data_IF_613900464933
#
_entry.id   IF_613900464933
#
_cell.length_a   1.000
_cell.length_b   1.000
_cell.length_c   1.000
_cell.angle_alpha   90.00
_cell.angle_beta   90.00
_cell.angle_gamma   90.00
#
_symmetry.space_group_name_H-M   'P 1'
#
loop_
_entity.id
_entity.type
_entity.pdbx_description
1 polymer ?
#
# COMPACT_ATOMS: atom_id res chain seq x y z
N UNK A 1 -9.71 9.20 -14.27
CA UNK A 1 -9.27 8.21 -13.37
C UNK A 1 -8.01 9.21 -12.41
N UNK A 2 -7.95 8.53 -11.61
CA UNK A 2 -6.20 9.72 -10.34
C UNK A 2 -5.55 8.32 -10.31
N UNK A 3 -4.10 8.47 -10.39
CA UNK A 3 -2.77 7.84 -10.25
C UNK A 3 -2.49 7.94 -8.80
N UNK A 4 -2.08 6.79 -8.03
CA UNK A 4 -1.57 6.68 -6.82
C UNK A 4 -0.09 6.22 -6.83
N UNK A 5 0.78 6.54 -6.18
CA UNK A 5 1.85 5.45 -5.96
C UNK A 5 1.90 5.05 -4.35
N UNK A 6 2.47 3.52 -4.64
CA UNK A 6 2.82 2.85 -3.49
C UNK A 6 2.88 4.25 -2.00
N UNK A 7 3.63 4.97 -1.74
CA UNK A 7 3.91 5.99 -0.79
C UNK A 7 3.08 6.66 -0.46
N UNK A 8 1.91 6.91 -1.89
CA UNK A 8 0.59 7.60 -1.41
C UNK A 8 -0.48 6.80 -0.78
N UNK A 9 -0.25 5.48 -1.24
CA UNK A 9 -1.39 4.69 -0.85
C UNK A 9 -1.09 4.09 0.46
N UNK A 10 -0.02 3.78 0.67
CA UNK A 10 0.54 3.74 2.03
C UNK A 10 0.57 4.52 3.12
N UNK A 11 0.74 6.02 2.90
CA UNK A 11 0.59 7.10 3.88
C UNK A 11 -0.93 7.15 4.15
N UNK A 12 -1.80 7.16 3.12
CA UNK A 12 -3.25 7.35 3.13
C UNK A 12 -3.87 6.41 4.01
N UNK A 13 -3.79 5.01 3.90
CA UNK A 13 -4.31 3.96 4.83
C UNK A 13 -3.45 3.45 5.55
N UNK A 14 -2.39 3.53 5.53
CA UNK A 14 -1.26 2.90 6.65
C UNK A 14 -0.70 3.94 7.55
N UNK A 15 -1.18 5.42 7.81
CA UNK A 15 -0.63 6.75 8.64
C UNK A 15 -1.33 6.66 9.83
N UNK A 16 -2.73 5.66 10.28
CA UNK A 16 -3.42 5.50 11.40
C UNK A 16 -2.84 5.34 12.52
N UNK A 17 -1.54 4.58 12.63
CA UNK A 17 -0.46 4.68 13.51
C UNK A 17 1.01 4.01 13.16
N UNK A 18 1.70 4.78 13.47
CA UNK A 18 3.47 4.56 13.05
C UNK A 18 3.57 3.24 14.00
N UNK A 19 3.03 2.77 15.04
CA UNK A 19 3.33 1.48 15.68
C UNK A 19 1.84 0.44 15.22
N UNK A 20 1.18 0.64 15.27
CA UNK A 20 -0.10 -0.64 15.04
C UNK A 20 -0.01 -0.76 13.47
N UNK A 21 0.79 -0.66 12.98
CA UNK A 21 1.38 -1.24 11.28
C UNK A 21 0.29 -2.50 11.36
N UNK A 22 1.60 -3.49 11.99
CA UNK A 22 0.92 -5.17 12.39
C UNK A 22 -0.53 -4.98 12.50
N UNK A 23 -2.03 -4.66 12.79
CA UNK A 23 -2.83 -4.71 13.09
C UNK A 23 -4.34 -3.79 11.98
N UNK A 24 -3.44 -3.17 10.98
CA UNK A 24 -3.74 -2.75 9.21
C UNK A 24 -3.80 -3.98 9.06
N UNK A 25 -5.20 -4.78 9.28
CA UNK A 25 -5.67 -6.08 9.20
C UNK A 25 -5.61 -6.41 7.39
N UNK A 26 -5.47 -6.91 6.39
CA UNK A 26 -5.66 -7.02 5.22
C UNK A 26 -6.50 -7.14 4.98
N UNK A 27 -7.93 -7.37 5.14
CA UNK A 27 -9.70 -6.94 5.37
C UNK A 27 -9.62 -5.69 5.01
N UNK A 28 -8.82 -4.68 5.91
CA UNK A 28 -9.17 -3.28 5.95
C UNK A 28 -8.86 -2.40 4.73
N UNK A 29 -7.08 -2.72 4.40
CA UNK A 29 -6.69 -2.64 3.12
C UNK A 29 -7.19 -2.59 2.25
N UNK A 30 -8.10 -4.41 2.17
CA UNK A 30 -8.88 -4.64 0.87
C UNK A 30 -9.82 -3.90 0.71
N UNK A 31 -10.66 -3.96 1.47
CA UNK A 31 -12.02 -2.96 1.85
C UNK A 31 -12.00 -1.37 1.27
N UNK A 32 -10.76 -0.71 1.80
CA UNK A 32 -10.85 0.50 1.31
C UNK A 32 -10.30 0.41 0.14
N UNK A 33 -9.34 -0.03 -0.42
CA UNK A 33 -8.66 0.30 -2.10
C UNK A 33 -9.73 -0.43 -3.02
N UNK A 34 -10.88 -1.53 -2.95
CA UNK A 34 -11.81 -1.80 -3.46
C UNK A 34 -12.95 -0.82 -3.56
N UNK A 35 -13.16 0.06 -2.62
CA UNK A 35 -13.76 1.40 -2.93
C UNK A 35 -12.89 2.64 -3.82
N UNK A 36 -11.90 2.61 -3.89
CA UNK A 36 -11.43 3.10 -5.01
C UNK A 36 -11.44 2.78 -6.10
N UNK A 37 -11.78 1.70 -6.72
CA UNK A 37 -11.60 0.73 -7.97
C UNK A 37 -12.45 1.72 -8.74
N UNK A 38 -12.68 1.71 -10.24
CA UNK A 38 -11.09 1.72 -11.03
C UNK A 38 -10.05 2.66 -10.67
N UNK A 39 -8.88 2.35 -10.60
CA UNK A 39 -7.66 3.23 -10.19
C UNK A 39 -6.71 3.16 -10.82
N UNK A 40 -5.77 4.06 -10.80
CA UNK A 40 -4.38 3.69 -11.89
C UNK A 40 -2.87 3.66 -10.47
N UNK A 41 -2.07 2.78 -10.77
CA UNK A 41 -1.04 2.27 -9.57
C UNK A 41 -0.32 2.49 -10.40
N UNK A 42 1.63 3.49 -9.52
CA UNK A 42 2.83 2.92 -9.83
C UNK A 42 3.12 2.37 -8.85
N UNK A 43 3.77 0.97 -9.59
CA UNK A 43 4.47 0.01 -8.82
C UNK A 43 5.86 -0.04 -8.55
N UNK A 44 6.49 -0.65 -7.99
CA UNK A 44 7.45 -0.55 -7.71
C UNK A 44 8.36 -0.59 -8.60
N UNK A 45 8.78 -1.14 -9.86
CA UNK A 45 9.70 -0.75 -11.03
C UNK A 45 8.61 0.98 -11.80
N UNK A 46 8.11 1.41 -11.34
CA UNK A 46 7.38 2.56 -11.74
C UNK A 46 6.57 2.27 -13.27
N UNK A 47 6.24 1.42 -13.19
CA UNK A 47 5.04 0.98 -14.38
C UNK A 47 3.58 1.13 -14.06
N UNK A 48 2.46 2.01 -14.78
CA UNK A 48 1.17 2.28 -14.30
C UNK A 48 0.61 0.81 -15.07
N UNK A 49 0.02 0.70 -13.77
CA UNK A 49 -1.01 -0.51 -13.65
C UNK A 49 -2.16 0.46 -13.65
N UNK A 50 -3.43 -0.28 -14.44
CA UNK A 50 -5.04 -0.11 -14.34
C UNK A 50 -5.42 -1.38 -13.15
N UNK A 51 -5.68 -0.92 -12.07
CA UNK A 51 -6.78 -1.88 -11.14
C UNK A 51 -8.14 -1.66 -11.51
N UNK A 52 -8.45 -2.68 -12.04
CA UNK A 52 -10.03 -2.94 -12.38
C UNK A 52 -10.67 -4.01 -11.61
N UNK A 53 -9.62 -5.52 -10.87
CA UNK A 53 -10.28 -6.54 -10.77
C UNK A 53 -9.32 -6.94 -9.71
N UNK A 54 -10.23 -7.51 -8.29
CA UNK A 54 -9.60 -8.40 -7.38
C UNK A 54 -8.19 -8.60 -7.28
N UNK A 55 -7.84 -9.38 -8.41
CA UNK A 55 -6.54 -9.99 -8.77
C UNK A 55 -5.59 -8.70 -8.88
N UNK A 56 -5.86 -7.49 -9.05
CA UNK A 56 -4.73 -6.64 -9.53
C UNK A 56 -4.91 -5.96 -7.66
N UNK A 57 -5.60 -5.72 -7.36
CA UNK A 57 -5.91 -5.21 -5.82
C UNK A 57 -5.28 -6.07 -4.76
N UNK A 58 -5.01 -7.30 -4.73
CA UNK A 58 -4.02 -8.28 -4.64
C UNK A 58 -2.74 -8.02 -4.26
N UNK A 59 -2.28 -7.51 -5.73
CA UNK A 59 -1.16 -7.06 -6.22
C UNK A 59 -0.56 -5.84 -5.50
N UNK A 60 -1.62 -4.44 -5.39
CA UNK A 60 -1.61 -3.98 -4.59
C UNK A 60 -1.09 -3.67 -3.33
N UNK A 61 -2.04 -4.95 -2.65
CA UNK A 61 -1.95 -4.69 -1.16
C UNK A 61 -0.25 -5.46 -0.74
N UNK A 62 -0.19 -6.43 -1.08
CA UNK A 62 0.90 -6.92 -1.20
C UNK A 62 2.36 -6.35 -1.43
N UNK A 63 1.57 -5.22 -2.49
CA UNK A 63 3.20 -4.11 -2.71
C UNK A 63 3.29 -2.98 -1.59
N UNK A 64 1.92 -2.70 -1.04
CA UNK A 64 1.97 -1.73 0.37
C UNK A 64 2.29 -2.31 1.43
N UNK A 65 2.37 -3.54 1.61
CA UNK A 65 2.73 -3.94 2.72
C UNK A 65 4.13 -4.48 3.02
N UNK A 66 4.40 -4.41 1.48
CA UNK A 66 5.92 -4.78 1.44
C UNK A 66 6.93 -3.86 1.83
N UNK A 67 6.58 -2.43 0.94
CA UNK A 67 6.91 -1.06 1.15
C UNK A 67 7.25 -0.78 2.71
N UNK A 68 5.44 -1.28 3.65
CA UNK A 68 5.81 -0.39 4.85
C UNK A 68 6.72 -1.11 5.68
N UNK A 69 6.80 -2.64 5.04
CA UNK A 69 8.14 -3.56 6.21
C UNK A 69 8.94 -3.02 6.04
N UNK A 70 9.79 -2.51 4.79
CA UNK A 70 11.02 -2.29 4.06
C UNK A 70 11.35 -1.20 5.11
N UNK A 71 10.43 0.02 4.70
CA UNK A 71 10.38 1.11 5.86
C UNK A 71 10.92 0.95 7.60
N UNK A 72 10.34 -0.04 7.83
CA UNK A 72 10.38 -0.33 9.53
C UNK A 72 11.65 -0.94 9.17
N UNK A 73 12.04 -1.28 8.56
CA UNK A 73 13.90 -2.27 8.68
C UNK A 73 14.74 -0.65 8.86
N UNK A 74 14.33 -0.21 8.04
CA UNK A 74 15.64 1.12 7.63
C UNK A 74 15.39 2.04 8.73
N UNK A 75 14.27 2.05 9.20
CA UNK A 75 14.04 3.29 10.49
C UNK A 75 14.78 2.50 12.21
N UNK A 76 15.03 1.28 11.85
CA UNK A 76 15.45 0.37 12.93
C UNK A 76 16.56 0.02 12.84
N UNK A 77 17.36 -0.01 11.62
CA UNK A 77 18.79 0.41 11.09
C UNK A 77 19.20 1.94 11.38
N UNK A 78 18.98 2.41 10.55
CA UNK A 78 19.22 4.31 11.30
C UNK A 78 19.66 4.82 13.24
N UNK A 79 18.92 3.68 14.11
CA UNK A 79 18.97 4.19 15.36
C UNK A 79 19.68 2.94 16.01
N UNK A 80 20.30 2.65 15.30
CA UNK A 80 21.97 1.83 15.93
C UNK A 80 23.12 2.68 14.95
#
# INVERSE_FOLDING_TARGET
MRTYTIEELANRYCRVHRDLLPYVTWRQLYSSLAKLMPFKYIDSKREVIEVCSIADLDKVVKDIIYFVRLRKSRIRNEKF
#
